data_IF_183938528549
#
_entry.id   IF_183938528549
#
_cell.length_a   1.000
_cell.length_b   1.000
_cell.length_c   1.000
_cell.angle_alpha   90.00
_cell.angle_beta   90.00
_cell.angle_gamma   90.00
#
_symmetry.space_group_name_H-M   'P 1'
#
loop_
_entity.id
_entity.type
_entity.pdbx_description
1 polymer ?
#
# COMPACT_ATOMS: atom_id res chain seq x y z
N UNK A 1 9.88 9.21 -4.75
CA UNK A 1 8.71 9.27 -3.76
C UNK A 1 9.29 9.82 -2.12
N UNK A 2 7.95 9.95 -1.95
CA UNK A 2 8.35 11.05 -0.55
C UNK A 2 8.85 9.92 0.75
N UNK A 3 10.07 10.55 1.63
CA UNK A 3 10.35 9.34 2.78
C UNK A 3 9.05 8.47 3.67
N UNK A 4 8.40 9.31 3.84
CA UNK A 4 7.26 8.85 4.89
C UNK A 4 6.66 7.55 3.87
N UNK A 5 5.82 8.22 3.09
CA UNK A 5 5.55 6.69 2.40
C UNK A 5 6.07 5.77 2.01
N UNK A 6 7.64 5.95 1.32
CA UNK A 6 8.28 5.11 1.24
C UNK A 6 8.42 4.10 2.28
N UNK A 7 8.52 4.33 3.77
CA UNK A 7 8.83 3.98 5.02
C UNK A 7 7.60 3.13 5.22
N UNK A 8 6.38 3.80 4.66
CA UNK A 8 5.28 2.80 5.36
C UNK A 8 4.99 2.18 4.63
N UNK A 9 5.37 2.10 2.96
CA UNK A 9 5.44 0.86 2.25
C UNK A 9 6.01 -0.15 2.31
N UNK A 10 7.21 -0.13 2.66
CA UNK A 10 8.57 -0.98 3.41
C UNK A 10 7.77 -1.71 4.60
N UNK A 11 7.12 -1.21 5.49
CA UNK A 11 6.46 -1.57 6.86
C UNK A 11 5.57 -2.82 6.57
N UNK A 12 4.54 -2.14 5.75
CA UNK A 12 3.70 -2.89 5.01
C UNK A 12 4.18 -4.29 4.16
N UNK A 13 5.21 -4.00 3.43
CA UNK A 13 5.59 -5.54 2.97
C UNK A 13 6.21 -6.31 3.13
N UNK A 14 6.54 -5.83 4.84
CA UNK A 14 7.59 -6.89 6.14
C UNK A 14 6.76 -7.21 6.47
N UNK A 15 5.28 -6.74 6.84
CA UNK A 15 4.28 -7.63 7.53
C UNK A 15 3.87 -8.15 6.24
N UNK A 16 3.19 -7.95 5.53
CA UNK A 16 2.96 -8.68 4.58
C UNK A 16 3.28 -10.05 4.30
N UNK A 17 4.92 -9.90 3.62
CA UNK A 17 5.60 -11.16 3.88
C UNK A 17 5.44 -12.18 4.87
N UNK A 18 6.03 -11.90 5.69
CA UNK A 18 5.33 -12.38 7.26
C UNK A 18 4.28 -13.25 7.47
N UNK A 19 3.21 -12.97 7.02
CA UNK A 19 1.79 -13.42 6.95
C UNK A 19 1.34 -14.10 6.01
N UNK A 20 2.12 -13.57 4.79
CA UNK A 20 1.85 -14.29 4.03
C UNK A 20 2.61 -14.23 2.65
N UNK A 21 3.89 -15.32 2.54
CA UNK A 21 5.14 -15.40 2.05
C UNK A 21 4.86 -15.51 0.40
N UNK A 22 4.06 -16.43 0.46
CA UNK A 22 3.55 -16.48 -1.17
C UNK A 22 3.07 -15.61 -1.96
N UNK A 23 2.96 -13.83 -1.29
CA UNK A 23 2.49 -12.87 -1.86
C UNK A 23 3.92 -12.28 -2.85
N UNK A 24 3.72 -11.86 -4.15
CA UNK A 24 4.52 -11.07 -5.08
C UNK A 24 3.93 -9.58 -4.93
N UNK A 25 5.60 -9.45 -4.31
CA UNK A 25 4.61 -7.64 -4.12
C UNK A 25 4.94 -6.56 -4.81
N UNK A 26 4.87 -5.88 -5.37
CA UNK A 26 4.86 -4.71 -6.01
C UNK A 26 5.05 -3.36 -5.71
N UNK A 27 6.01 -2.32 -5.82
CA UNK A 27 5.60 -0.94 -5.31
C UNK A 27 5.60 0.25 -6.37
N UNK A 28 4.40 0.57 -7.21
CA UNK A 28 4.74 1.62 -7.86
C UNK A 28 5.20 1.08 -9.22
N UNK A 29 4.97 0.41 -9.71
CA UNK A 29 5.67 -0.07 -11.28
C UNK A 29 5.46 1.20 -12.52
N UNK A 30 4.44 2.40 -12.28
CA UNK A 30 3.93 3.02 -12.78
C UNK A 30 4.17 4.43 -11.73
N UNK A 31 4.14 5.53 -12.38
CA UNK A 31 4.19 6.63 -11.85
C UNK A 31 3.15 7.14 -10.40
N UNK A 32 3.49 7.55 -9.33
CA UNK A 32 2.58 6.97 -8.28
C UNK A 32 1.61 8.50 -8.08
N UNK A 33 0.54 8.32 -7.76
CA UNK A 33 -0.50 9.77 -7.81
C UNK A 33 0.57 10.29 -6.43
N UNK A 34 0.40 11.36 -6.26
CA UNK A 34 0.99 12.39 -5.31
C UNK A 34 0.10 12.55 -4.19
N UNK A 35 0.56 12.18 -2.73
CA UNK A 35 0.13 12.00 -1.50
C UNK A 35 -0.79 10.95 -1.24
N UNK A 36 -0.95 9.75 -2.09
CA UNK A 36 -1.68 8.59 -1.44
C UNK A 36 -0.98 7.63 -1.35
N UNK A 37 -2.15 6.52 -1.05
CA UNK A 37 -1.22 5.69 -0.16
C UNK A 37 -2.66 4.53 -0.95
N UNK A 38 -2.28 3.81 -1.65
CA UNK A 38 -2.90 2.66 -1.71
C UNK A 38 -2.24 1.63 -1.70
N UNK A 39 -3.44 0.57 -1.58
CA UNK A 39 -2.86 -1.11 -1.75
C UNK A 39 -3.85 -2.01 -2.80
N UNK A 40 -3.87 -2.41 -3.58
CA UNK A 40 -4.13 -3.24 -4.31
C UNK A 40 -3.91 -4.49 -4.41
N UNK A 41 -4.84 -5.25 -4.41
CA UNK A 41 -4.23 -7.02 -4.75
C UNK A 41 -4.85 -7.39 -5.63
N UNK A 42 -3.92 -7.71 -6.56
CA UNK A 42 -4.52 -8.70 -8.02
C UNK A 42 -4.40 -10.23 -7.74
N UNK A 43 -5.24 -10.47 -8.24
CA UNK A 43 -5.93 -12.32 -8.31
C UNK A 43 -5.18 -12.36 -9.78
N UNK A 44 -5.13 -13.75 -9.70
CA UNK A 44 -4.59 -14.66 -11.00
C UNK A 44 -5.42 -14.78 -12.27
N UNK A 45 -6.69 -14.30 -11.59
CA UNK A 45 -7.67 -14.14 -13.07
C UNK A 45 -7.92 -12.64 -13.37
N UNK A 46 -6.88 -11.88 -13.16
CA UNK A 46 -6.75 -10.14 -13.46
C UNK A 46 -7.45 -9.27 -12.80
N UNK A 47 -8.28 -9.82 -11.70
CA UNK A 47 -8.62 -8.69 -11.36
C UNK A 47 -8.07 -8.26 -10.32
N UNK A 48 -8.96 -6.86 -9.96
CA UNK A 48 -7.76 -5.83 -8.88
C UNK A 48 -9.32 -5.81 -7.92
N UNK A 49 -8.93 -5.79 -6.57
CA UNK A 49 -9.41 -5.51 -4.96
C UNK A 49 -8.39 -4.03 -4.46
N UNK A 50 -9.38 -3.25 -4.11
CA UNK A 50 -8.71 -2.18 -3.22
C UNK A 50 -8.87 -2.81 -2.35
N UNK A 51 -7.55 -2.87 -1.12
CA UNK A 51 -7.44 -3.21 0.00
C UNK A 51 -7.28 -2.06 0.73
N UNK A 52 -6.69 -0.84 0.55
CA UNK A 52 -6.48 0.41 1.04
C UNK A 52 -6.62 1.21 0.12
N UNK A 53 -7.43 2.37 0.47
CA UNK A 53 -7.15 3.70 -0.27
C UNK A 53 -7.04 4.95 0.71
N UNK A 54 -5.78 5.59 0.63
CA UNK A 54 -5.20 6.68 1.72
C UNK A 54 -5.97 8.00 0.75
N UNK A 55 -6.86 8.24 -0.45
CA UNK A 55 -7.13 9.20 -0.98
C UNK A 55 -8.40 9.70 -0.20
N UNK A 56 -9.27 8.80 0.36
CA UNK A 56 -10.49 9.33 1.02
C UNK A 56 -10.49 9.61 2.00
N UNK A 57 -9.09 8.82 3.21
CA UNK A 57 -8.76 9.65 4.32
C UNK A 57 -7.86 10.95 3.64
N UNK A 58 -8.51 12.02 4.69
CA UNK A 58 -8.16 13.35 4.75
C UNK A 58 -6.83 14.13 5.14
N UNK A 59 -6.78 15.28 5.16
CA UNK A 59 -5.78 15.54 6.39
C UNK A 59 -6.20 15.04 7.52
N UNK A 60 -5.68 14.38 8.41
CA UNK A 60 -3.76 14.11 8.56
C UNK A 60 -3.21 13.44 7.75
N UNK A 61 -2.37 13.39 7.62
CA UNK A 61 -1.15 12.82 6.86
C UNK A 61 -1.29 10.89 7.23
N UNK A 62 -1.28 10.77 8.68
CA UNK A 62 -1.06 10.04 9.47
C UNK A 62 -2.18 8.93 8.93
N UNK A 63 -3.49 9.46 8.57
CA UNK A 63 -4.33 8.78 8.24
C UNK A 63 -4.68 8.20 7.20
N UNK A 64 -3.92 8.56 6.33
CA UNK A 64 -3.78 7.74 4.73
C UNK A 64 -2.96 6.32 4.93
N UNK A 65 -2.47 5.67 6.20
CA UNK A 65 -1.18 4.60 6.23
C UNK A 65 -2.67 3.98 6.62
N UNK A 66 -2.34 2.22 6.66
CA UNK A 66 -3.21 1.44 7.56
C UNK A 66 -2.45 1.46 9.00
N UNK A 67 -3.49 1.11 9.68
CA UNK A 67 -3.02 0.86 11.44
C UNK A 67 -1.84 -0.36 11.52
N UNK A 68 -1.10 -0.16 11.91
CA UNK A 68 -0.39 -1.41 12.87
C UNK A 68 -1.03 -1.71 14.13
N UNK A 69 -1.62 -3.05 13.80
CA UNK A 69 -2.16 -3.86 15.61
C UNK A 69 -1.07 -4.04 15.92
#
# INVERSE_FOLDING_TARGET
TSRVYGRAAAALQEALRDHFPELRMEANTVKPRRGSFEVTLERQDGKRIEVWTGLKKGPPRKLKFPESE
#
